data_IF_781782238503
#
_entry.id   IF_781782238503
#
_cell.length_a   1.000
_cell.length_b   1.000
_cell.length_c   1.000
_cell.angle_alpha   90.00
_cell.angle_beta   90.00
_cell.angle_gamma   90.00
#
_symmetry.space_group_name_H-M   'P 1'
#
loop_
_entity.id
_entity.type
_entity.pdbx_description
1 polymer ?
#
# COMPACT_ATOMS: atom_id res chain seq x y z
N UNK A 1 -4.30 24.97 -9.43
CA UNK A 1 -4.19 23.55 -10.62
C UNK A 1 -5.73 23.05 -10.02
N UNK A 2 -6.27 22.52 -11.12
CA UNK A 2 -7.97 21.82 -11.28
C UNK A 2 -8.10 20.73 -10.23
N UNK A 3 -8.60 20.59 -8.85
CA UNK A 3 -8.52 19.32 -8.26
C UNK A 3 -9.58 17.84 -9.12
N UNK A 4 -9.33 16.87 -9.16
CA UNK A 4 -9.81 15.83 -9.55
C UNK A 4 -10.22 14.76 -9.09
N UNK A 5 -11.44 14.15 -9.38
CA UNK A 5 -11.40 12.32 -8.40
C UNK A 5 -11.61 11.58 -9.88
N UNK A 6 -11.31 10.36 -10.07
CA UNK A 6 -11.32 9.48 -10.04
C UNK A 6 -11.60 8.30 -10.24
N UNK A 7 -12.17 7.72 -10.35
CA UNK A 7 -13.40 5.91 -9.92
C UNK A 7 -12.19 5.11 -10.52
N UNK A 8 -11.39 4.32 -9.71
CA UNK A 8 -10.51 3.47 -10.78
C UNK A 8 -10.37 1.99 -9.64
N UNK A 9 -10.01 0.97 -10.00
CA UNK A 9 -9.78 0.09 -9.20
C UNK A 9 -8.51 0.34 -8.37
N UNK A 10 -8.67 -0.15 -7.16
CA UNK A 10 -8.15 0.18 -5.62
C UNK A 10 -6.34 -0.17 -6.20
N UNK A 11 -6.13 -1.98 -6.82
CA UNK A 11 -5.17 -2.26 -6.92
C UNK A 11 -4.16 -1.52 -8.34
N UNK A 12 -5.49 -0.30 -8.57
CA UNK A 12 -4.40 0.84 -10.08
C UNK A 12 -3.13 1.60 -9.53
N UNK A 13 -3.31 1.85 -7.63
CA UNK A 13 -2.58 2.82 -7.52
C UNK A 13 -1.50 1.97 -6.77
N UNK A 14 -0.77 0.64 -7.57
CA UNK A 14 0.56 0.09 -7.15
C UNK A 14 0.90 0.53 -8.65
N UNK A 15 0.03 0.14 -9.64
CA UNK A 15 0.90 0.25 -10.94
C UNK A 15 1.96 1.18 -11.35
N UNK A 16 2.55 0.72 -12.12
CA UNK A 16 4.02 1.42 -12.49
C UNK A 16 3.80 3.12 -12.95
N UNK A 17 3.19 3.22 -13.49
CA UNK A 17 2.26 5.11 -13.82
C UNK A 17 1.97 5.89 -12.87
N UNK A 18 1.32 5.16 -11.98
CA UNK A 18 -0.02 5.63 -10.86
C UNK A 18 1.08 5.78 -9.57
N UNK A 19 1.67 4.49 -9.21
CA UNK A 19 2.40 4.42 -7.56
C UNK A 19 3.08 5.38 -7.93
N UNK A 20 3.97 6.61 -8.47
CA UNK A 20 4.62 7.58 -8.02
C UNK A 20 3.85 8.69 -7.84
N UNK A 21 2.74 9.14 -7.87
CA UNK A 21 1.62 9.66 -7.52
C UNK A 21 1.02 9.22 -6.52
N UNK A 22 0.72 8.69 -5.57
CA UNK A 22 0.56 7.88 -4.54
C UNK A 22 1.38 8.02 -3.14
N UNK A 23 2.55 8.21 -3.91
CA UNK A 23 4.45 7.90 -2.96
C UNK A 23 4.50 9.22 -3.39
N UNK A 24 4.41 10.25 -4.14
CA UNK A 24 4.68 11.24 -3.88
C UNK A 24 3.66 12.20 -2.99
N UNK A 25 2.53 11.48 -2.61
CA UNK A 25 1.36 12.31 -1.86
C UNK A 25 0.31 12.98 -3.35
N UNK A 26 1.16 13.23 -4.33
CA UNK A 26 -0.32 14.13 -5.74
C UNK A 26 -1.51 13.56 -5.59
N UNK A 27 -1.65 12.16 -5.20
CA UNK A 27 -2.74 11.40 -5.49
C UNK A 27 -3.11 10.46 -4.41
N UNK A 28 -4.29 10.42 -3.43
CA UNK A 28 -4.84 9.59 -2.65
C UNK A 28 -5.96 9.10 -2.71
N UNK A 29 -6.08 8.28 -2.14
CA UNK A 29 -7.80 7.42 -1.90
C UNK A 29 -8.65 8.31 -1.39
N UNK A 30 -9.85 8.84 -2.14
CA UNK A 30 -10.86 9.17 -1.64
C UNK A 30 -11.20 9.26 -0.79
N UNK A 31 -13.15 9.62 0.17
CA UNK A 31 -13.67 9.15 0.74
C UNK A 31 -14.96 8.32 0.46
N UNK A 32 -14.76 7.78 -0.65
CA UNK A 32 -15.85 6.62 -1.10
C UNK A 32 -15.21 5.55 -0.43
N UNK A 33 -15.82 4.68 -0.20
CA UNK A 33 -15.57 2.89 0.51
C UNK A 33 -14.98 1.91 -0.45
N UNK A 34 -14.22 1.24 -0.26
CA UNK A 34 -13.85 0.38 -1.41
C UNK A 34 -15.25 -0.41 -1.53
N UNK A 35 -14.46 -0.57 -2.88
CA UNK A 35 -15.94 -1.69 -3.44
C UNK A 35 -17.44 -0.82 -4.02
N UNK A 36 -17.42 -0.89 -5.09
CA UNK A 36 -18.50 -0.28 -5.66
C UNK A 36 -19.76 -0.94 -6.81
N UNK A 37 -21.05 -1.03 -6.93
CA UNK A 37 -21.73 -1.31 -7.74
C UNK A 37 -21.80 -0.88 -8.77
N UNK A 38 -21.41 -1.62 -9.86
CA UNK A 38 -22.21 -0.88 -11.65
C UNK A 38 -23.00 -2.32 -11.61
N UNK A 39 -23.64 -1.29 -12.67
CA UNK A 39 -24.83 -2.09 -13.25
C UNK A 39 -24.02 -2.81 -14.74
N UNK A 40 -23.93 -3.47 -15.29
CA UNK A 40 -23.07 -4.11 -16.19
C UNK A 40 -24.49 -4.89 -17.07
N UNK A 41 -24.78 -5.45 -18.35
CA UNK A 41 -25.23 -6.48 -19.10
C UNK A 41 -25.87 -7.67 -17.87
N UNK A 42 -24.79 -8.32 -17.34
CA UNK A 42 -24.87 -9.30 -16.93
C UNK A 42 -25.41 -9.18 -15.55
N UNK A 43 -25.57 -7.96 -15.14
CA UNK A 43 -26.19 -7.35 -13.39
C UNK A 43 -25.55 -6.96 -13.14
N UNK A 44 -25.86 -6.41 -11.42
CA UNK A 44 -24.90 -5.74 -10.40
C UNK A 44 -24.01 -6.15 -10.40
N UNK A 45 -22.67 -5.36 -10.25
CA UNK A 45 -21.13 -6.56 -10.56
C UNK A 45 -20.77 -5.41 -8.93
N UNK A 46 -20.24 -5.86 -7.60
CA UNK A 46 -19.25 -5.49 -7.31
C UNK A 46 -17.95 -5.62 -7.44
N UNK A 47 -17.12 -3.92 -7.53
CA UNK A 47 -15.95 -4.26 -8.23
C UNK A 47 -15.00 -3.66 -7.03
N UNK A 48 -13.81 -3.93 -7.07
CA UNK A 48 -12.93 -3.00 -5.94
C UNK A 48 -12.26 -1.53 -6.39
N UNK A 49 -13.31 -0.95 -6.62
CA UNK A 49 -13.08 0.21 -7.18
C UNK A 49 -12.95 1.42 -5.78
N UNK A 50 -12.48 2.52 -6.16
CA UNK A 50 -12.42 3.78 -4.85
C UNK A 50 -11.68 5.28 -5.72
N UNK A 51 -12.45 6.21 -5.30
CA UNK A 51 -12.13 7.48 -5.43
C UNK A 51 -10.60 7.44 -5.51
N UNK A 52 -9.79 7.80 -6.85
CA UNK A 52 -8.54 8.52 -6.73
C UNK A 52 -8.87 9.98 -6.92
N UNK A 53 -8.09 10.70 -5.86
CA UNK A 53 -8.53 12.53 -5.79
C UNK A 53 -7.09 13.11 -5.22
N UNK A 54 -6.88 14.30 -5.96
CA UNK A 54 -5.76 15.27 -5.37
C UNK A 54 -6.08 16.23 -4.23
N UNK A 55 -7.34 16.97 -3.99
CA UNK A 55 -7.92 17.57 -3.10
C UNK A 55 -7.70 16.62 -1.45
N UNK A 56 -7.19 17.57 -0.62
CA UNK A 56 -6.93 16.64 1.17
C UNK A 56 -7.90 15.86 0.96
N UNK A 57 -7.72 14.63 1.94
CA UNK A 57 -8.78 13.82 2.46
C UNK A 57 -8.12 13.77 3.91
N UNK A 58 -8.92 14.34 4.86
CA UNK A 58 -8.46 13.59 6.44
C UNK A 58 -8.96 12.64 6.70
N UNK A 59 -7.95 12.13 7.61
CA UNK A 59 -8.20 10.42 8.06
C UNK A 59 -7.73 10.74 9.54
N UNK A 60 -8.24 9.47 9.80
CA UNK A 60 -7.87 9.17 11.70
C UNK A 60 -6.61 8.81 11.72
N UNK A 61 -5.77 9.77 12.67
CA UNK A 61 -4.38 8.89 12.49
C UNK A 61 -3.96 7.55 12.66
N UNK A 62 -2.76 7.30 12.21
CA UNK A 62 -2.99 5.44 12.66
C UNK A 62 -2.03 5.47 14.25
N UNK A 63 -2.88 5.19 15.15
CA UNK A 63 -2.36 4.75 16.60
C UNK A 63 -1.29 3.55 16.35
N UNK A 64 -0.42 3.41 16.83
CA UNK A 64 0.35 1.62 16.90
C UNK A 64 0.53 1.88 18.00
N UNK A 65 0.37 0.32 18.38
CA UNK A 65 0.29 0.01 19.68
C UNK A 65 0.88 -1.21 19.57
N UNK A 66 1.53 -1.90 18.82
CA UNK A 66 2.32 -3.18 19.15
C UNK A 66 3.89 -2.49 18.77
N UNK A 67 4.82 -4.04 19.89
CA UNK A 67 5.79 -3.86 19.97
C UNK A 67 6.48 -4.44 19.04
N UNK A 68 7.58 -4.52 18.45
CA UNK A 68 8.38 -5.36 17.33
C UNK A 68 8.47 -6.88 18.44
N UNK A 69 8.98 -7.99 17.74
CA UNK A 69 9.08 -9.34 18.01
C UNK A 69 9.71 -10.13 16.79
N UNK A 70 10.93 -10.83 16.57
CA UNK A 70 11.09 -11.44 15.56
C UNK A 70 10.61 -12.45 15.25
N UNK A 71 9.83 -13.08 16.15
CA UNK A 71 8.88 -14.41 15.96
C UNK A 71 7.55 -14.42 15.96
N UNK A 72 6.92 -13.10 15.71
CA UNK A 72 5.51 -12.71 14.68
C UNK A 72 5.81 -11.42 13.94
N UNK A 73 6.88 -11.00 13.52
CA UNK A 73 7.02 -10.01 12.17
C UNK A 73 8.27 -10.71 11.72
N UNK A 74 8.09 -12.09 10.87
CA UNK A 74 9.46 -12.57 10.26
C UNK A 74 10.06 -11.71 8.29
N UNK A 75 11.35 -11.99 8.63
CA UNK A 75 12.13 -11.14 7.78
C UNK A 75 11.60 -12.00 6.28
N UNK A 76 11.46 -11.49 5.05
CA UNK A 76 10.80 -11.73 4.09
C UNK A 76 12.43 -12.40 3.45
N UNK A 77 12.37 -13.39 2.75
CA UNK A 77 13.24 -14.70 2.28
C UNK A 77 14.66 -13.69 1.63
N UNK A 78 13.70 -12.37 0.71
CA UNK A 78 14.57 -11.84 -0.57
C UNK A 78 14.50 -10.38 -0.63
N UNK A 79 14.39 -9.78 0.33
CA UNK A 79 14.37 -8.64 0.29
C UNK A 79 14.43 -8.34 2.37
N UNK A 80 15.27 -6.78 2.38
CA UNK A 80 15.66 -6.48 4.09
C UNK A 80 14.62 -6.04 4.46
N UNK A 81 13.16 -6.45 4.84
CA UNK A 81 11.92 -5.80 5.48
C UNK A 81 11.67 -7.30 6.24
N UNK A 82 10.82 -6.47 7.00
CA UNK A 82 9.70 -7.25 8.23
C UNK A 82 8.90 -7.37 7.34
N UNK A 83 7.97 -8.67 7.20
CA UNK A 83 6.76 -9.13 7.25
C UNK A 83 5.51 -8.14 7.81
N UNK A 84 4.72 -7.34 7.82
CA UNK A 84 3.94 -6.98 8.55
C UNK A 84 2.58 -7.22 7.82
N UNK A 85 1.25 -8.28 8.49
CA UNK A 85 0.72 -8.76 8.02
C UNK A 85 -0.88 -7.57 7.73
N UNK A 86 -1.03 -6.85 8.59
CA UNK A 86 -2.06 -5.57 8.96
C UNK A 86 -1.38 -4.88 9.37
N UNK A 87 -1.92 -3.64 8.95
CA UNK A 87 -1.56 -1.93 9.08
C UNK A 87 -1.79 -1.85 11.00
N UNK A 88 -2.58 -2.27 11.34
CA UNK A 88 -2.86 -1.79 12.51
C UNK A 88 -1.83 -3.07 14.01
N UNK A 89 -1.04 -3.81 13.22
CA UNK A 89 0.23 -4.13 13.31
C UNK A 89 1.25 -3.95 13.43
N UNK A 90 1.88 -2.81 13.17
CA UNK A 90 2.62 -1.63 12.86
C UNK A 90 3.48 -1.23 13.81
N UNK A 91 4.53 -1.93 14.25
CA UNK A 91 5.65 -2.27 15.36
C UNK A 91 5.81 -0.80 15.57
N UNK A 92 5.79 0.20 16.93
CA UNK A 92 6.20 1.66 17.06
C UNK A 92 7.56 1.45 17.45
N UNK A 93 8.50 0.45 17.66
CA UNK A 93 10.00 1.08 17.92
C UNK A 93 10.87 0.30 16.87
N UNK A 94 10.49 -0.48 15.60
CA UNK A 94 11.22 -0.41 14.45
C UNK A 94 11.11 0.25 13.53
N UNK A 95 12.88 0.33 13.34
CA UNK A 95 12.93 1.61 12.33
C UNK A 95 13.77 1.09 10.97
N UNK A 96 13.60 -0.36 10.76
CA UNK A 96 14.29 -1.30 9.39
C UNK A 96 12.70 -0.70 8.44
N UNK A 97 12.96 -1.27 7.58
CA UNK A 97 12.20 -1.22 5.87
C UNK A 97 10.78 -2.40 6.69
N UNK A 98 9.67 -1.94 6.47
CA UNK A 98 8.43 -2.93 6.99
C UNK A 98 7.98 -3.21 5.57
N UNK A 99 7.47 -4.00 5.11
CA UNK A 99 6.19 -4.94 4.09
C UNK A 99 4.87 -4.96 4.94
N UNK A 100 4.13 -3.60 4.75
CA UNK A 100 2.23 -3.73 4.75
C UNK A 100 1.55 -3.75 3.50
N UNK A 101 0.56 -4.32 3.99
CA UNK A 101 -0.68 -4.05 3.11
C UNK A 101 -0.76 -3.33 2.36
N UNK A 102 -1.30 -3.17 1.24
CA UNK A 102 -1.56 -1.81 0.23
C UNK A 102 -2.68 -0.83 0.69
N UNK A 103 -3.36 -1.32 1.43
CA UNK A 103 -4.23 -0.94 2.14
C UNK A 103 -3.64 0.22 3.07
N UNK A 104 -2.55 0.18 3.53
CA UNK A 104 -1.60 1.35 4.16
C UNK A 104 -2.19 2.51 3.58
N UNK A 105 -1.95 2.58 2.13
CA UNK A 105 -2.85 3.89 1.26
C UNK A 105 -3.95 4.84 1.94
N UNK A 106 -5.02 3.47 2.44
CA UNK A 106 -5.80 4.34 3.22
C UNK A 106 -5.91 4.88 4.68
N UNK A 107 -4.92 5.01 5.23
CA UNK A 107 -3.99 5.95 6.36
C UNK A 107 -3.36 6.69 5.57
N UNK A 108 -3.86 8.33 6.25
CA UNK A 108 -2.62 9.13 5.91
C UNK A 108 -1.06 9.14 6.23
N UNK A 109 -0.07 8.68 5.61
CA UNK A 109 1.08 8.63 5.46
C UNK A 109 1.70 9.18 6.26
N UNK A 110 1.54 10.12 7.47
CA UNK A 110 2.14 11.12 8.09
C UNK A 110 3.09 10.08 9.19
N UNK A 111 4.65 10.43 9.67
CA UNK A 111 5.15 9.59 10.17
C UNK A 111 6.26 8.64 9.55
N UNK A 112 5.44 8.20 8.24
CA UNK A 112 5.72 7.06 7.40
C UNK A 112 6.53 7.70 6.08
N UNK A 113 7.47 7.17 5.60
CA UNK A 113 7.86 7.12 3.90
C UNK A 113 7.79 5.72 3.60
N UNK A 114 7.58 5.89 2.05
CA UNK A 114 6.99 5.12 1.22
C UNK A 114 8.41 4.62 0.39
N UNK A 115 9.22 3.65 0.93
CA UNK A 115 10.36 3.19 -0.04
C UNK A 115 9.77 2.55 -1.33
N UNK A 116 8.72 2.02 -1.33
CA UNK A 116 8.68 1.49 -2.90
C UNK A 116 7.51 0.21 -2.93
N UNK A 117 7.46 -0.54 -3.79
CA UNK A 117 6.43 -1.82 -3.79
C UNK A 117 6.88 -2.74 -3.80
N UNK A 118 6.43 -4.05 -3.33
CA UNK A 118 6.89 -5.65 -4.14
C UNK A 118 5.48 -5.69 -4.92
N UNK A 119 5.35 -6.27 -5.93
CA UNK A 119 4.47 -6.17 -6.75
C UNK A 119 4.73 -7.34 -7.95
N UNK A 120 3.82 -8.11 -7.95
CA UNK A 120 4.72 -9.62 -8.86
C UNK A 120 5.78 -9.57 -9.12
N UNK A 121 6.11 -9.89 -10.25
CA UNK A 121 7.46 -9.92 -10.94
C UNK A 121 8.10 -9.35 -10.82
N UNK A 122 7.60 -7.52 -9.99
CA UNK A 122 8.65 -6.40 -10.35
C UNK A 122 8.65 -6.11 -8.66
N UNK A 123 9.57 -5.33 -8.52
CA UNK A 123 9.41 -4.18 -7.11
C UNK A 123 10.24 -3.04 -7.70
N UNK A 124 8.99 -2.16 -7.19
CA UNK A 124 9.91 -0.53 -7.47
C UNK A 124 10.36 -0.50 -6.22
N UNK A 125 11.17 0.25 -6.47
CA UNK A 125 12.47 0.88 -5.39
C UNK A 125 12.66 2.08 -5.95
N UNK A 126 12.48 3.41 -5.55
CA UNK A 126 12.88 4.72 -5.97
C UNK A 126 13.33 4.95 -7.26
N UNK A 127 11.79 5.03 -8.27
CA UNK A 127 11.63 4.60 -9.34
C UNK A 127 11.94 3.64 -9.80
N UNK A 128 13.05 2.86 -9.95
CA UNK A 128 12.97 1.62 -10.55
C UNK A 128 12.13 0.85 -10.56
N UNK A 129 11.38 0.20 -11.90
CA UNK A 129 11.15 -0.90 -11.98
C UNK A 129 12.02 -2.44 -12.20
N UNK A 130 12.42 -2.74 -10.70
CA UNK A 130 13.35 -3.66 -11.12
C UNK A 130 12.44 -5.48 -11.57
N UNK A 131 12.79 -5.85 -12.39
CA UNK A 131 11.96 -7.30 -12.71
C UNK A 131 12.90 -8.51 -11.20
N UNK A 132 11.87 -8.82 -10.66
CA UNK A 132 12.21 -9.71 -8.88
C UNK A 132 12.08 -9.26 -7.93
N UNK A 133 11.74 -9.85 -6.80
CA UNK A 133 11.32 -9.47 -5.60
C UNK A 133 10.18 -9.74 -5.18
N UNK A 134 9.31 -10.53 -5.29
CA UNK A 134 8.23 -11.03 -4.86
C UNK A 134 8.11 -10.63 -3.37
N UNK A 135 6.88 -10.33 -2.87
CA UNK A 135 7.44 -10.90 -1.27
C UNK A 135 7.11 -12.15 -0.82
N UNK A 136 8.31 -12.75 -0.76
CA UNK A 136 8.52 -13.98 -0.94
C UNK A 136 8.80 -14.40 0.99
N UNK A 137 8.24 -15.31 1.39
CA UNK A 137 8.27 -15.59 3.05
C UNK A 137 8.24 -17.00 3.44
N UNK A 138 9.15 -18.07 3.81
CA UNK A 138 8.97 -19.02 4.00
C UNK A 138 8.90 -20.23 2.55
N UNK A 139 9.42 -19.79 1.62
CA UNK A 139 9.46 -20.04 0.22
C UNK A 139 7.97 -19.87 -0.86
N UNK A 140 6.98 -19.26 0.30
CA UNK A 140 5.42 -19.03 -0.14
C UNK A 140 5.73 -17.42 -1.04
N UNK A 141 5.04 -17.29 -1.71
CA UNK A 141 4.35 -16.19 -2.31
C UNK A 141 3.53 -15.73 -1.46
N UNK A 142 3.16 -14.12 -1.12
CA UNK A 142 2.58 -13.68 -0.15
C UNK A 142 2.06 -12.51 -1.48
N UNK A 143 0.97 -11.92 -1.02
CA UNK A 143 -0.05 -10.54 -1.46
C UNK A 143 1.07 -9.46 -1.66
N UNK A 144 1.19 -8.77 -2.87
CA UNK A 144 1.40 -7.18 -2.98
C UNK A 144 1.97 -6.55 -1.64
N UNK A 145 2.86 -5.82 -1.39
CA UNK A 145 3.26 -5.35 -0.09
C UNK A 145 4.04 -3.98 -0.36
N UNK A 146 3.65 -2.74 0.07
CA UNK A 146 4.33 -1.59 0.48
C UNK A 146 5.25 -1.87 0.83
N UNK A 147 6.29 -1.23 1.06
CA UNK A 147 7.57 -1.01 1.70
C UNK A 147 7.12 0.40 2.43
N UNK A 148 7.91 0.21 3.66
CA UNK A 148 7.43 1.73 4.20
C UNK A 148 8.25 1.67 5.51
N UNK A 149 8.83 2.98 6.05
CA UNK A 149 10.25 3.35 7.03
C UNK A 149 9.47 3.97 7.81
N UNK A 150 9.81 4.62 8.86
CA UNK A 150 9.37 5.44 9.40
C UNK A 150 10.42 6.96 9.13
N UNK A 151 9.37 7.63 9.85
CA UNK A 151 10.43 8.74 9.38
C UNK A 151 10.94 9.26 10.59
#
# INVERSE_FOLDING_TARGET
MTDFIIIGNANGAITKNVFPLFKDGKVRFGYSKRGMDFNSPDGLKNINAVWFVTFPVVRKPLILTKKYDPDKYPKYDNYDAIEVSKVKDIPYDYEGVMGVPITFLDRWCDGFEIDGVLYGEFTEIDGEYIKGHRPVLNSKNLFNRLLIRKK
#
